data_IF_022336477370
#
_entry.id   IF_022336477370
#
_cell.length_a   1.000
_cell.length_b   1.000
_cell.length_c   1.000
_cell.angle_alpha   90.00
_cell.angle_beta   90.00
_cell.angle_gamma   90.00
#
_symmetry.space_group_name_H-M   'P 1'
#
loop_
_entity.id
_entity.type
_entity.pdbx_description
1 polymer ?
#
# COMPACT_ATOMS: atom_id res chain seq x y z
N UNK A 1 -12.85 6.72 -14.21
CA UNK A 1 -13.39 6.16 -13.28
C UNK A 1 -12.34 6.63 -11.91
N UNK A 2 -12.56 6.74 -10.67
CA UNK A 2 -11.79 7.46 -9.51
C UNK A 2 -11.72 5.89 -8.98
N UNK A 3 -10.59 5.44 -8.77
CA UNK A 3 -10.32 3.86 -8.52
C UNK A 3 -10.27 4.61 -6.63
N UNK A 4 -11.42 3.79 -5.63
CA UNK A 4 -11.40 3.59 -4.23
C UNK A 4 -11.02 2.42 -3.72
N UNK A 5 -10.07 2.31 -3.40
CA UNK A 5 -9.73 0.92 -2.79
C UNK A 5 -9.65 1.22 -1.29
N UNK A 6 -10.80 0.06 -0.25
CA UNK A 6 -11.46 0.34 0.46
C UNK A 6 -10.47 -0.43 1.42
N UNK A 7 -9.25 0.29 1.22
CA UNK A 7 -8.06 -0.57 2.45
C UNK A 7 -7.63 0.23 4.04
N UNK A 8 -8.19 1.43 3.92
CA UNK A 8 -7.83 2.72 5.03
C UNK A 8 -8.01 1.99 6.23
N UNK A 9 -8.61 0.86 6.54
CA UNK A 9 -8.34 0.10 8.19
C UNK A 9 -7.18 -0.50 8.28
N UNK A 10 -6.81 -1.56 7.14
CA UNK A 10 -5.78 -1.94 7.06
C UNK A 10 -4.59 -2.01 6.78
N UNK A 11 -4.54 -0.38 5.97
CA UNK A 11 -3.29 0.49 6.18
C UNK A 11 -2.80 1.01 7.45
N UNK A 12 -3.92 1.69 8.19
CA UNK A 12 -3.93 1.87 9.25
C UNK A 12 -3.21 1.17 10.50
N UNK A 13 -3.52 -0.55 10.55
CA UNK A 13 -3.08 -1.71 11.44
C UNK A 13 -1.38 -1.57 10.60
N UNK A 14 -1.14 -1.37 9.94
CA UNK A 14 0.52 -1.64 9.35
C UNK A 14 1.22 -0.89 9.75
N UNK A 15 0.43 0.42 9.87
CA UNK A 15 1.26 1.27 10.49
C UNK A 15 1.38 1.27 12.03
N UNK A 16 -0.12 0.74 12.47
CA UNK A 16 0.11 1.09 14.07
C UNK A 16 1.07 -0.09 14.43
N UNK A 17 1.03 -1.13 13.61
CA UNK A 17 2.03 -2.18 14.17
C UNK A 17 3.46 -2.16 13.71
N UNK A 18 4.20 -1.15 12.74
CA UNK A 18 4.78 -0.70 12.90
C UNK A 18 5.83 0.01 13.56
N UNK A 19 5.22 1.63 14.12
CA UNK A 19 4.95 2.27 15.13
C UNK A 19 5.53 1.69 17.03
N UNK A 20 4.77 0.66 17.14
CA UNK A 20 4.37 -0.21 18.49
C UNK A 20 5.15 -0.35 18.98
N UNK A 21 6.49 -0.47 18.58
CA UNK A 21 8.01 -0.51 19.15
C UNK A 21 8.91 0.68 19.28
N UNK A 22 8.44 1.76 18.32
CA UNK A 22 8.66 2.91 18.52
C UNK A 22 8.95 3.78 19.46
N UNK A 23 9.78 4.33 20.45
CA UNK A 23 9.33 5.91 20.80
C UNK A 23 8.46 6.93 20.33
N UNK A 24 7.75 7.56 21.22
CA UNK A 24 6.63 8.44 20.88
C UNK A 24 7.47 9.67 20.07
N UNK A 25 9.07 10.11 20.73
CA UNK A 25 9.72 11.00 20.04
C UNK A 25 10.01 10.77 18.70
N UNK A 26 9.94 9.72 17.89
CA UNK A 26 10.51 9.15 17.02
C UNK A 26 9.11 8.40 16.05
N UNK A 27 8.23 9.47 15.63
CA UNK A 27 7.28 8.83 14.59
C UNK A 27 7.66 8.43 13.50
N UNK A 28 7.09 7.26 12.82
CA UNK A 28 7.66 6.85 11.51
C UNK A 28 6.49 7.84 10.44
N UNK A 29 7.54 8.05 9.37
CA UNK A 29 6.75 9.06 8.62
C UNK A 29 7.93 8.97 7.44
N UNK A 30 7.13 8.94 6.21
CA UNK A 30 7.28 8.93 4.84
C UNK A 30 6.39 8.19 3.92
N UNK A 31 7.09 8.23 2.62
CA UNK A 31 6.35 6.88 1.63
C UNK A 31 6.77 5.79 2.11
N UNK A 32 5.51 4.78 0.95
CA UNK A 32 5.72 3.69 0.42
C UNK A 32 5.14 3.64 -0.89
N UNK A 33 5.57 3.46 -1.77
CA UNK A 33 5.58 3.16 -2.96
C UNK A 33 5.32 1.68 -3.10
N UNK A 34 3.97 1.30 -4.20
CA UNK A 34 3.87 0.08 -4.28
C UNK A 34 3.33 0.28 -5.92
N UNK A 35 4.65 -1.08 -6.69
CA UNK A 35 3.83 -1.36 -7.63
C UNK A 35 3.07 -2.53 -8.26
N UNK A 36 2.13 -2.20 -8.80
CA UNK A 36 1.24 -3.75 -9.22
C UNK A 36 0.48 -4.10 -10.47
N UNK A 37 0.63 -4.89 -11.15
CA UNK A 37 -0.62 -5.29 -12.07
C UNK A 37 -2.04 -5.03 -12.15
N UNK A 38 -2.96 -4.63 -13.02
CA UNK A 38 -4.17 -5.41 -12.53
C UNK A 38 -4.58 -6.19 -13.88
N UNK A 39 -5.25 -7.26 -13.44
CA UNK A 39 -4.87 -7.96 -14.52
C UNK A 39 -6.98 -8.12 -15.40
N UNK A 40 -7.30 -8.70 -16.36
CA UNK A 40 -8.83 -7.72 -17.16
C UNK A 40 -9.75 -8.41 -15.99
N UNK A 41 -9.56 -9.92 -15.48
CA UNK A 41 -10.17 -10.32 -14.51
C UNK A 41 -10.19 -9.11 -12.94
N UNK A 42 -9.39 -8.47 -12.93
CA UNK A 42 -9.94 -7.78 -11.82
C UNK A 42 -8.93 -8.34 -10.82
N UNK A 43 -8.02 -9.30 -10.79
CA UNK A 43 -7.10 -9.82 -9.69
C UNK A 43 -6.31 -9.03 -9.63
N UNK A 44 -5.67 -9.02 -8.86
CA UNK A 44 -3.92 -8.08 -8.97
C UNK A 44 -2.77 -8.75 -8.79
N UNK A 45 -1.62 -8.80 -9.62
CA UNK A 45 -0.02 -9.39 -9.38
C UNK A 45 0.65 -8.75 -9.55
N UNK A 46 2.19 -9.21 -9.53
CA UNK A 46 3.24 -8.35 -9.55
C UNK A 46 3.62 -7.12 -8.72
N UNK A 47 2.95 -7.81 -7.04
CA UNK A 47 3.18 -6.73 -6.02
C UNK A 47 3.91 -6.23 -5.52
N UNK A 48 5.14 -5.19 -5.75
CA UNK A 48 6.27 -5.02 -5.37
C UNK A 48 6.15 -3.82 -4.28
N UNK A 49 7.46 -3.49 -3.57
CA UNK A 49 7.71 -2.38 -2.92
C UNK A 49 8.71 -1.74 -4.13
N UNK A 50 8.53 -0.66 -5.08
CA UNK A 50 9.21 0.31 -5.64
C UNK A 50 10.04 1.32 -5.14
N UNK A 51 9.33 1.50 -3.71
CA UNK A 51 10.34 2.78 -3.23
C UNK A 51 10.11 2.76 -1.76
N UNK A 52 10.69 2.89 -0.69
CA UNK A 52 10.48 2.54 1.01
C UNK A 52 11.24 3.97 1.29
N UNK A 53 10.45 5.35 1.76
CA UNK A 53 11.38 6.18 2.60
C UNK A 53 10.99 6.22 4.11
N UNK A 54 10.32 5.40 4.53
CA UNK A 54 9.63 5.50 5.87
C UNK A 54 10.89 4.45 6.59
N UNK A 55 11.85 4.21 6.01
CA UNK A 55 12.82 3.07 6.87
C UNK A 55 12.82 1.68 7.11
N UNK A 56 11.49 1.48 7.63
CA UNK A 56 10.45 0.41 8.09
C UNK A 56 10.29 -0.67 6.95
N UNK A 57 10.96 -1.39 6.60
CA UNK A 57 10.88 -3.18 6.14
C UNK A 57 9.19 -3.39 6.32
N UNK A 58 9.30 -3.84 7.69
CA UNK A 58 7.71 -4.33 8.74
C UNK A 58 7.01 -3.45 7.88
N UNK A 59 6.72 -2.21 7.82
CA UNK A 59 5.63 -1.29 7.61
C UNK A 59 5.32 -1.33 5.97
N UNK A 60 6.50 -1.41 4.98
CA UNK A 60 6.66 -2.12 3.39
C UNK A 60 5.89 -3.20 3.41
N UNK A 61 6.51 -4.04 3.87
CA UNK A 61 6.17 -5.53 3.56
C UNK A 61 4.39 -6.01 4.31
N UNK A 62 4.04 -5.09 5.24
CA UNK A 62 2.42 -5.11 5.82
C UNK A 62 1.55 -4.35 4.67
N UNK A 63 1.91 -3.51 3.78
CA UNK A 63 1.43 -2.32 3.02
C UNK A 63 1.87 -2.84 1.45
N UNK A 64 2.43 -4.21 1.21
CA UNK A 64 2.57 -4.90 0.16
C UNK A 64 1.69 -6.44 -0.01
N UNK A 65 1.72 -7.05 1.19
CA UNK A 65 0.72 -7.89 1.58
C UNK A 65 -0.47 -7.20 1.38
N UNK A 66 -0.84 -6.28 1.94
CA UNK A 66 -2.29 -6.10 1.92
C UNK A 66 -2.83 -5.57 0.92
N UNK A 67 -1.89 -4.66 -0.52
CA UNK A 67 -2.30 -4.69 -1.96
C UNK A 67 -2.40 -5.36 -2.51
N UNK A 68 -1.82 -7.16 -1.89
CA UNK A 68 -1.82 -8.09 -2.84
C UNK A 68 -3.30 -8.43 -2.84
N UNK A 69 -4.00 -8.24 -1.47
CA UNK A 69 -5.20 -8.85 -1.59
C UNK A 69 -6.49 -7.80 -2.27
N UNK A 70 -5.99 -6.74 -3.01
CA UNK A 70 -7.05 -6.11 -3.73
C UNK A 70 -7.10 -6.67 -4.69
N UNK A 71 -8.63 -6.85 -4.79
CA UNK A 71 -9.54 -6.57 -6.02
C UNK A 71 -10.21 -5.81 -6.72
N UNK A 72 -10.09 -5.48 -7.92
CA UNK A 72 -10.91 -4.70 -8.96
C UNK A 72 -11.88 -5.04 -9.75
N UNK A 73 -12.82 -4.32 -9.98
CA UNK A 73 -14.27 -4.45 -11.03
C UNK A 73 -12.83 -5.37 -12.32
N UNK A 74 -13.01 -6.11 -13.01
CA UNK A 74 -13.19 -6.81 -14.49
C UNK A 74 -13.63 -5.48 -14.99
N UNK A 75 -12.20 -5.55 -16.23
CA UNK A 75 -12.57 -4.66 -17.11
C UNK A 75 -12.15 -5.16 -18.51
N UNK A 76 -12.98 -4.76 -19.87
CA UNK A 76 -12.93 -5.00 -20.91
C UNK A 76 -11.40 -4.80 -21.62
N UNK A 77 -10.15 -3.79 -21.30
CA UNK A 77 -8.63 -4.41 -21.74
C UNK A 77 -8.45 -6.24 -21.62
N UNK A 78 -7.52 -5.93 -22.99
CA UNK A 78 -7.21 -7.26 -23.02
C UNK A 78 -5.54 -7.55 -21.97
N UNK A 79 -4.97 -6.68 -22.03
CA UNK A 79 -3.57 -6.51 -21.24
C UNK A 79 -3.69 -6.30 -19.69
N UNK A 80 -2.93 -6.38 -19.37
CA UNK A 80 -2.63 -5.85 -17.31
C UNK A 80 -2.50 -4.53 -17.50
N UNK A 81 -3.06 -3.89 -16.35
CA UNK A 81 -2.54 -2.27 -16.42
C UNK A 81 -1.63 -2.51 -15.17
N UNK A 82 -0.92 -1.77 -15.31
CA UNK A 82 0.54 -1.90 -14.93
C UNK A 82 0.79 -0.45 -13.75
N UNK A 83 0.54 0.14 -12.51
CA UNK A 83 1.05 1.14 -11.77
C UNK A 83 1.41 1.17 -11.12
N UNK A 84 1.49 2.24 -9.97
CA UNK A 84 2.41 2.42 -8.92
C UNK A 84 1.20 3.59 -8.22
N UNK A 85 1.36 2.82 -6.28
CA UNK A 85 0.31 3.12 -5.76
C UNK A 85 1.13 4.20 -4.54
N UNK A 86 1.44 5.45 -4.34
CA UNK A 86 1.87 5.84 -3.01
C UNK A 86 1.17 6.04 -1.99
N UNK A 87 1.98 5.46 -0.71
CA UNK A 87 1.07 5.78 0.60
C UNK A 87 2.04 6.58 1.23
N UNK A 88 1.44 7.43 2.04
CA UNK A 88 2.01 8.16 3.13
C UNK A 88 1.44 7.88 4.47
N UNK A 89 2.85 7.81 5.14
CA UNK A 89 2.38 7.27 6.52
C UNK A 89 3.25 8.86 6.91
N UNK A 90 2.51 9.01 8.50
CA UNK A 90 2.93 9.58 9.32
C UNK A 90 1.70 9.93 10.45
N UNK A 91 2.19 10.95 11.27
CA UNK A 91 1.38 10.91 12.40
C UNK A 91 0.49 11.48 12.27
N UNK A 92 -1.18 11.29 12.93
CA UNK A 92 -2.22 12.21 12.29
C UNK A 92 -2.13 13.29 12.73
N UNK A 93 -2.11 14.37 12.28
CA UNK A 93 -2.03 16.06 12.58
C UNK A 93 -3.26 16.29 12.84
N UNK A 94 -3.85 16.62 14.29
CA UNK A 94 -4.67 16.74 14.70
C UNK A 94 -5.55 17.84 13.76
#
# INVERSE_FOLDING_TARGET
>A
ARLVVQSGGKMDRCYQNATKALPDDQPLAGEVDIGLAVMPTGVVQNVRVTRNTTGSNDLANCVQATAAQWAFPSHSESEPVEFVHVFRFGPRNP
#
